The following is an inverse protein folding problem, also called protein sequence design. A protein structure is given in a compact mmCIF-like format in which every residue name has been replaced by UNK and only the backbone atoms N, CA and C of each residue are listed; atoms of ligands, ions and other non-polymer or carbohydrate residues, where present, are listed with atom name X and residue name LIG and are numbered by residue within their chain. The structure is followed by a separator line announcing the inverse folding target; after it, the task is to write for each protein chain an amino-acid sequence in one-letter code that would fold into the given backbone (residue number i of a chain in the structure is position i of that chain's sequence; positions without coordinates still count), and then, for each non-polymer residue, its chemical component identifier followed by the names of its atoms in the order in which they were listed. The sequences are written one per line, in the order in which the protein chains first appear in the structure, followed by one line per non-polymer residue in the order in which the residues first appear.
data_IF_656996499291
#
_entry.id   IF_656996499291
#
_cell.length_a   1.000
_cell.length_b   1.000
_cell.length_c   1.000
_cell.angle_alpha   90.00
_cell.angle_beta   90.00
_cell.angle_gamma   90.00
#
_symmetry.space_group_name_H-M   'P 1'
#
loop_
_entity.id
_entity.type
_entity.pdbx_description
1 polymer ?
#
# COMPACT_ATOMS: atom_id res chain seq x y z
N UNK A 1 -62.22 -45.68 13.93
CA UNK A 1 -60.99 -45.59 12.93
C UNK A 1 -60.81 -44.13 12.86
N UNK A 2 -60.31 -44.00 13.79
CA UNK A 2 -59.40 -42.29 13.97
C UNK A 2 -58.12 -41.82 14.06
N UNK A 3 -57.26 -43.15 15.09
CA UNK A 3 -56.21 -42.56 15.24
C UNK A 3 -54.83 -42.55 13.95
N UNK A 4 -55.02 -43.38 13.14
CA UNK A 4 -54.14 -43.21 12.21
C UNK A 4 -53.57 -41.89 11.04
N UNK A 5 -54.94 -41.05 10.87
CA UNK A 5 -54.96 -39.59 10.27
C UNK A 5 -54.30 -38.64 10.82
N UNK A 6 -54.03 -38.75 12.24
CA UNK A 6 -53.32 -37.42 12.76
C UNK A 6 -51.82 -37.60 12.98
N UNK A 7 -51.20 -39.05 12.97
CA UNK A 7 -49.29 -38.87 12.81
C UNK A 7 -49.04 -38.89 11.38
N UNK A 8 -49.53 -38.57 9.99
CA UNK A 8 -49.33 -38.36 8.83
C UNK A 8 -49.22 -36.41 8.68
N UNK A 9 -50.02 -36.03 9.91
CA UNK A 9 -49.93 -34.80 9.60
C UNK A 9 -48.80 -33.81 10.41
N UNK A 10 -48.34 -34.72 11.71
CA UNK A 10 -47.32 -34.11 12.33
C UNK A 10 -46.35 -34.37 11.83
N UNK A 11 -45.60 -35.66 11.04
CA UNK A 11 -44.56 -35.67 10.47
C UNK A 11 -44.26 -34.53 9.36
N UNK A 12 -45.44 -34.41 8.52
CA UNK A 12 -45.03 -32.82 7.61
C UNK A 12 -45.31 -31.49 8.07
N UNK A 13 -45.66 -31.69 9.06
CA UNK A 13 -45.19 -29.78 9.88
C UNK A 13 -43.50 -30.20 10.01
N UNK A 14 -43.49 -30.77 10.91
CA UNK A 14 -41.70 -31.48 11.56
C UNK A 14 -40.67 -30.93 10.18
N UNK A 15 -41.13 -31.75 8.63
CA UNK A 15 -40.22 -31.43 7.73
C UNK A 15 -40.06 -29.99 7.22
N UNK A 16 -40.23 -29.53 7.32
CA UNK A 16 -40.40 -27.77 6.91
C UNK A 16 -39.48 -27.07 8.29
N UNK A 17 -39.31 -27.31 8.75
CA UNK A 17 -38.48 -26.46 9.98
C UNK A 17 -36.92 -26.76 9.58
N UNK A 18 -36.58 -27.83 9.25
CA UNK A 18 -34.94 -27.96 8.68
C UNK A 18 -34.31 -27.51 7.21
N UNK A 19 -35.39 -26.72 6.83
CA UNK A 19 -34.54 -26.09 5.31
C UNK A 19 -34.42 -24.78 5.58
N UNK A 20 -33.43 -24.71 6.67
CA UNK A 20 -32.68 -23.16 6.19
C UNK A 20 -32.04 -23.23 4.80
N UNK A 21 -31.91 -22.15 4.46
CA UNK A 21 -30.95 -21.97 3.21
C UNK A 21 -29.66 -22.31 3.51
N UNK A 22 -29.24 -23.72 3.16
CA UNK A 22 -27.37 -23.93 3.73
C UNK A 22 -27.01 -22.49 2.91
N UNK A 23 -25.98 -21.95 3.56
CA UNK A 23 -25.14 -20.77 3.38
C UNK A 23 -23.90 -21.27 2.61
N UNK A 24 -24.23 -21.67 1.54
CA UNK A 24 -22.63 -21.97 0.84
C UNK A 24 -22.09 -21.30 1.42
N UNK A 25 -21.08 -21.76 2.20
CA UNK A 25 -19.65 -21.23 2.34
C UNK A 25 -19.25 -20.54 0.86
N UNK A 26 -18.90 -19.67 0.42
CA UNK A 26 -18.33 -18.95 -0.45
C UNK A 26 -17.05 -18.90 -0.32
N UNK A 27 -16.44 -20.40 -1.27
CA UNK A 27 -14.79 -20.64 -1.33
C UNK A 27 -14.44 -19.57 -1.67
N UNK A 28 -13.65 -18.36 -1.12
CA UNK A 28 -13.06 -17.65 -1.77
C UNK A 28 -11.58 -18.10 -2.03
N UNK A 29 -11.03 -17.74 -2.70
CA UNK A 29 -9.90 -17.90 -3.49
C UNK A 29 -8.70 -17.06 -2.57
N UNK A 30 -8.00 -17.98 -1.99
CA UNK A 30 -6.91 -16.94 -1.10
C UNK A 30 -6.22 -15.69 -2.06
N UNK A 31 -5.95 -15.82 -3.10
CA UNK A 31 -5.20 -15.19 -4.39
C UNK A 31 -6.78 -13.95 -4.95
N UNK A 32 -7.50 -14.53 -3.80
CA UNK A 32 -8.33 -12.97 -4.85
C UNK A 32 -8.62 -11.96 -3.74
N UNK A 33 -8.41 -12.38 -2.12
CA UNK A 33 -8.12 -11.64 -0.95
C UNK A 33 -7.24 -10.88 -0.97
N UNK A 34 -5.78 -11.30 -2.04
CA UNK A 34 -4.28 -10.86 -2.03
C UNK A 34 -4.62 -9.57 -2.89
N UNK A 35 -5.43 -9.68 -4.51
CA UNK A 35 -5.80 -8.97 -5.05
C UNK A 35 -6.25 -7.99 -4.62
N UNK A 36 -7.29 -7.54 -3.15
CA UNK A 36 -7.59 -6.40 -3.31
C UNK A 36 -6.87 -5.42 -2.06
N UNK A 37 -5.40 -6.06 -1.94
CA UNK A 37 -4.20 -5.91 -0.62
C UNK A 37 -3.61 -5.18 -1.91
N UNK A 38 -3.42 -4.41 -2.64
CA UNK A 38 -2.84 -3.52 -3.35
C UNK A 38 -2.38 -2.26 -2.42
N UNK A 39 -1.26 -1.47 -2.74
CA UNK A 39 -0.45 -1.10 -1.35
C UNK A 39 -1.65 0.33 -2.21
N UNK A 40 -2.69 0.98 -1.04
CA UNK A 40 -3.33 2.08 -1.68
C UNK A 40 -2.29 3.48 -1.67
N UNK A 41 -1.54 3.51 -3.11
CA UNK A 41 -0.58 4.74 -2.63
C UNK A 41 -1.26 5.95 -2.56
N UNK A 42 -0.96 7.03 -1.11
CA UNK A 42 -1.65 7.95 -1.02
C UNK A 42 -0.50 8.55 -1.43
N UNK A 43 -1.07 9.71 -2.08
CA UNK A 43 0.02 10.44 -3.01
C UNK A 43 0.54 11.92 -2.12
N UNK A 44 -0.30 12.08 -0.79
CA UNK A 44 -0.47 12.82 0.11
C UNK A 44 0.49 12.52 1.11
N UNK A 45 0.83 11.23 1.60
CA UNK A 45 2.02 11.08 2.14
C UNK A 45 3.27 11.54 2.05
N UNK A 46 3.42 12.42 3.02
CA UNK A 46 5.10 12.83 2.88
C UNK A 46 5.59 11.84 3.41
N UNK A 47 6.94 11.01 2.83
CA UNK A 47 7.77 10.19 3.40
C UNK A 47 9.24 11.21 3.87
N UNK A 48 9.68 10.98 5.21
CA UNK A 48 10.70 11.61 5.41
C UNK A 48 11.63 10.34 5.38
N UNK A 49 12.62 10.87 4.71
CA UNK A 49 14.11 9.95 4.36
C UNK A 49 15.11 10.68 4.95
N UNK A 50 15.98 10.08 6.04
CA UNK A 50 16.83 10.67 6.51
C UNK A 50 18.12 9.71 5.97
N UNK A 51 18.61 10.88 5.11
CA UNK A 51 20.33 10.81 4.34
C UNK A 51 21.45 11.06 4.91
N UNK A 52 22.58 10.44 5.12
CA UNK A 52 23.60 10.94 5.86
C UNK A 52 24.83 11.95 4.60
N UNK A 53 25.25 12.70 5.24
CA UNK A 53 26.26 13.34 4.15
C UNK A 53 26.88 12.64 3.57
N UNK A 54 27.29 12.75 1.84
CA UNK A 54 27.78 12.08 0.85
C UNK A 54 27.82 10.35 1.01
N UNK A 55 26.58 10.14 1.49
CA UNK A 55 26.22 8.91 1.56
C UNK A 55 24.72 8.47 0.80
N UNK A 56 24.70 7.49 -0.20
CA UNK A 56 24.07 6.98 -1.05
C UNK A 56 22.64 6.62 -0.52
N UNK A 57 21.34 7.06 -0.32
CA UNK A 57 19.93 6.12 -0.16
C UNK A 57 19.25 5.58 -1.51
N UNK A 58 18.66 4.57 -1.33
CA UNK A 58 18.20 4.07 -2.25
C UNK A 58 16.54 3.65 -2.28
N UNK A 59 15.82 4.38 -2.87
CA UNK A 59 14.17 4.66 -2.20
C UNK A 59 13.66 3.35 -3.49
N UNK A 60 12.56 2.51 -3.22
CA UNK A 60 11.99 2.11 -4.43
C UNK A 60 10.29 2.64 -4.35
N UNK A 61 10.54 3.58 -5.68
CA UNK A 61 8.89 3.84 -6.01
C UNK A 61 7.55 2.58 -5.96
N UNK A 62 6.78 3.56 -5.56
CA UNK A 62 5.33 2.46 -5.54
C UNK A 62 5.28 2.58 -6.95
N UNK A 63 5.69 3.40 -7.94
CA UNK A 63 4.71 3.87 -9.51
C UNK A 63 5.79 4.27 -10.19
N UNK A 64 6.03 4.10 -11.55
CA UNK A 64 7.18 4.66 -12.52
C UNK A 64 7.18 6.10 -12.19
N UNK A 65 8.32 6.62 -11.88
CA UNK A 65 8.56 8.19 -12.02
C UNK A 65 9.54 8.51 -13.02
N UNK A 66 9.04 9.88 -13.57
CA UNK A 66 10.47 10.42 -14.99
C UNK A 66 10.72 11.79 -14.85
N UNK A 67 9.74 12.27 -13.73
CA UNK A 67 10.19 13.72 -13.52
C UNK A 67 10.52 13.51 -11.91
N UNK A 68 11.69 14.23 -11.64
CA UNK A 68 11.89 14.53 -9.85
C UNK A 68 12.03 16.14 -9.75
N UNK A 69 11.45 16.65 -8.86
CA UNK A 69 10.97 18.01 -8.54
C UNK A 69 11.67 18.42 -7.30
N UNK A 70 12.47 19.34 -6.94
CA UNK A 70 13.47 19.39 -5.86
C UNK A 70 13.47 20.74 -5.00
N UNK A 71 12.74 20.78 -3.86
CA UNK A 71 12.85 22.15 -3.58
C UNK A 71 14.15 23.35 -3.46
N UNK A 72 15.14 22.15 -2.99
CA UNK A 72 16.35 22.61 -2.93
C UNK A 72 17.45 21.84 -3.26
N UNK A 73 18.16 21.66 -5.00
CA UNK A 73 19.26 20.84 -5.32
C UNK A 73 20.02 20.98 -4.59
N UNK A 74 20.82 21.99 -4.17
CA UNK A 74 22.38 22.09 -3.58
C UNK A 74 22.12 21.05 -2.10
N UNK A 75 21.30 21.02 -1.35
CA UNK A 75 20.99 19.86 -0.31
C UNK A 75 21.38 18.45 -0.80
N UNK A 76 20.75 18.40 -1.55
CA UNK A 76 20.67 16.24 -2.12
C UNK A 76 20.68 16.46 -3.71
N UNK A 77 21.72 15.94 -4.65
CA UNK A 77 21.55 15.61 -5.73
C UNK A 77 20.42 14.30 -5.81
N UNK A 78 19.64 14.05 -6.92
CA UNK A 78 18.53 13.27 -7.01
C UNK A 78 19.02 12.62 -8.14
N UNK A 79 19.04 11.09 -8.59
CA UNK A 79 19.15 10.54 -10.05
C UNK A 79 17.65 9.44 -9.71
N UNK A 80 17.24 9.61 -10.79
CA UNK A 80 16.08 8.63 -11.41
C UNK A 80 17.06 7.56 -12.53
N UNK A 81 17.22 5.95 -11.55
CA UNK A 81 17.91 5.61 -12.60
C UNK A 81 16.73 4.10 -12.57
N UNK A 82 16.06 3.48 -13.98
CA UNK A 82 14.46 2.67 -13.98
C UNK A 82 13.47 3.62 -13.41
N UNK A 83 12.34 3.33 -14.10
CA UNK A 83 11.24 4.25 -13.08
C UNK A 83 10.56 3.75 -11.91
N UNK A 84 11.57 2.65 -11.62
CA UNK A 84 10.93 2.69 -9.99
C UNK A 84 12.33 2.85 -9.10
N UNK A 85 13.40 3.42 -9.30
CA UNK A 85 14.35 3.47 -8.17
C UNK A 85 14.86 4.56 -8.40
N UNK A 86 14.47 5.70 -7.08
CA UNK A 86 15.19 6.78 -6.50
C UNK A 86 16.09 6.77 -5.57
N UNK A 87 17.86 7.54 -6.54
CA UNK A 87 18.71 7.54 -5.61
C UNK A 87 18.66 8.82 -5.14
N UNK A 88 19.45 8.74 -4.16
CA UNK A 88 19.57 10.42 -3.09
C UNK A 88 20.81 10.34 -2.21
N UNK A 89 21.69 11.25 -2.96
CA UNK A 89 22.92 11.14 -2.43
C UNK A 89 22.77 12.89 -2.14
N UNK A 90 23.04 12.46 -0.61
CA UNK A 90 23.20 13.94 0.79
C UNK A 90 24.55 14.93 0.39
N UNK A 91 24.19 15.90 -0.35
CA UNK A 91 25.79 16.91 -0.40
C UNK A 91 25.50 18.00 0.93
N UNK A 92 24.98 18.50 1.52
CA UNK A 92 25.01 19.87 2.31
C UNK A 92 23.98 19.40 2.84
N UNK A 93 24.62 19.57 4.13
CA UNK A 93 23.13 19.55 5.58
C UNK A 93 22.08 20.35 4.99
N UNK A 94 20.95 19.70 5.71
CA UNK A 94 19.73 20.83 5.08
C UNK A 94 18.42 19.87 5.03
N UNK A 95 17.49 20.58 4.59
CA UNK A 95 15.96 19.44 4.32
C UNK A 95 15.49 20.05 3.21
N UNK A 96 15.59 19.08 2.06
CA UNK A 96 14.61 19.47 0.37
C UNK A 96 13.54 18.41 0.64
N UNK A 97 12.55 19.35 0.45
CA UNK A 97 11.53 18.60 -0.50
C UNK A 97 11.25 17.84 -1.96
N UNK A 98 11.39 16.52 -1.90
CA UNK A 98 11.15 16.08 -3.47
C UNK A 98 9.83 15.39 -3.73
N UNK A 99 9.82 15.63 -4.99
CA UNK A 99 8.34 15.29 -5.86
C UNK A 99 8.52 14.41 -6.90
N UNK A 100 8.04 13.13 -7.22
CA UNK A 100 8.34 12.41 -8.02
C UNK A 100 7.15 12.22 -8.77
N UNK A 101 7.15 12.61 -10.46
CA UNK A 101 5.75 12.83 -10.44
C UNK A 101 6.04 11.61 -12.28
N UNK A 102 4.81 10.98 -13.01
CA UNK A 102 4.96 10.59 -13.95
C UNK A 102 4.77 11.31 -14.85
N UNK A 103 4.38 10.56 -16.54
CA UNK A 103 4.65 11.19 -17.49
C UNK A 103 3.40 12.08 -17.33
N UNK A 104 2.45 12.40 -16.85
CA UNK A 104 1.39 12.76 -16.84
C UNK A 104 1.42 13.98 -16.11
N UNK A 105 2.76 14.52 -15.30
CA UNK A 105 2.62 15.22 -14.51
C UNK A 105 1.99 15.12 -12.74
N UNK A 106 1.67 13.41 -12.97
CA UNK A 106 0.68 13.29 -11.90
C UNK A 106 2.14 12.88 -10.51
N UNK A 107 1.71 13.41 -9.25
CA UNK A 107 2.75 12.88 -8.00
C UNK A 107 2.59 11.50 -7.76
N UNK A 108 3.56 11.29 -7.99
CA UNK A 108 3.86 9.02 -8.03
C UNK A 108 4.19 9.19 -6.42
N UNK A 109 5.12 10.39 -5.89
CA UNK A 109 5.82 9.92 -4.41
C UNK A 109 5.99 11.46 -4.17
N UNK A 110 6.15 11.82 -2.72
CA UNK A 110 6.12 12.69 -2.05
C UNK A 110 7.26 12.90 -1.13
N UNK A 111 8.02 13.35 -0.75
CA UNK A 111 8.68 13.03 0.86
C UNK A 111 9.77 14.22 0.84
N UNK A 112 10.36 14.35 2.06
CA UNK A 112 11.33 14.86 2.63
C UNK A 112 12.68 14.61 3.27
N UNK A 113 13.46 15.51 2.34
CA UNK A 113 14.61 14.44 2.32
C UNK A 113 15.72 15.62 3.21
N UNK A 114 15.91 14.71 3.94
CA UNK A 114 17.12 15.38 5.82
C UNK A 114 18.20 15.29 4.99
N UNK A 115 19.23 16.21 5.32
CA UNK A 115 20.61 15.51 5.28
C UNK A 115 21.25 15.71 6.46
N UNK A 116 22.29 15.10 7.17
CA UNK A 116 22.95 14.72 8.40
C UNK A 116 24.19 14.48 8.55
N UNK A 117 24.65 15.07 9.43
CA UNK A 117 26.30 14.79 9.10
C UNK A 117 26.85 13.47 9.69
N UNK A 118 26.16 12.79 10.81
CA UNK A 118 26.11 11.74 11.02
C UNK A 118 25.22 10.48 11.17
N UNK A 119 25.29 9.26 10.79
CA UNK A 119 24.20 8.33 11.52
C UNK A 119 23.79 8.42 12.97
N UNK A 120 22.47 9.12 13.28
CA UNK A 120 22.26 8.85 14.40
C UNK A 120 21.57 7.36 14.88
N UNK A 121 22.63 6.61 15.16
CA UNK A 121 22.13 5.12 15.62
C UNK A 121 21.11 5.53 16.88
N UNK A 122 19.92 4.55 16.11
CA UNK A 122 18.92 5.27 17.58
C UNK A 122 19.44 3.73 18.35
N UNK A 123 19.58 3.97 19.64
CA UNK A 123 19.92 2.92 20.18
C UNK A 123 18.67 1.98 21.40
#
# INVERSE_FOLDING_TARGET
MCILRFIVIFISIFLWFFSGPAMAQAFRMPWEDEKAKAPVINPDKIHDVKVVRDSLEIIRLPAGGKIIISSAPEVANLYLRDPDMLFIVGRLRGSTSVVVADEALAPVWSGSVIVTDIEEEEE
#
